data_IF_381780164875
#
_entry.id   IF_381780164875
#
_cell.length_a   1.000
_cell.length_b   1.000
_cell.length_c   1.000
_cell.angle_alpha   90.00
_cell.angle_beta   90.00
_cell.angle_gamma   90.00
#
_symmetry.space_group_name_H-M   'P 1'
#
loop_
_entity.id
_entity.type
_entity.pdbx_description
1 polymer ?
#
# COMPACT_ATOMS: atom_id res chain seq x y z
N UNK A 1 6.66 32.52 14.83
CA UNK A 1 7.02 31.37 15.16
C UNK A 1 6.17 29.98 16.06
N UNK A 2 6.10 29.07 15.06
CA UNK A 2 5.27 27.56 15.17
C UNK A 2 6.65 26.60 14.97
N UNK A 3 7.63 26.29 14.66
CA UNK A 3 8.81 25.34 14.65
C UNK A 3 7.66 24.05 15.42
N UNK A 4 6.90 23.76 15.13
CA UNK A 4 6.08 22.15 15.86
C UNK A 4 7.45 20.96 15.58
N UNK A 5 8.41 20.80 16.58
CA UNK A 5 9.22 19.31 16.25
C UNK A 5 8.38 18.02 16.48
N UNK A 6 7.97 17.79 15.14
CA UNK A 6 7.17 16.72 14.55
C UNK A 6 7.95 15.65 15.20
N UNK A 7 7.12 15.21 16.32
CA UNK A 7 8.06 13.90 17.05
C UNK A 7 8.15 12.83 15.79
N UNK A 8 9.22 12.15 15.88
CA UNK A 8 9.38 11.04 15.05
C UNK A 8 8.53 9.82 15.50
N UNK A 9 8.08 8.50 14.41
CA UNK A 9 7.22 7.15 14.60
C UNK A 9 8.03 6.43 15.79
N UNK A 10 9.37 6.96 16.49
CA UNK A 10 10.08 5.71 16.97
C UNK A 10 9.62 6.05 18.83
N UNK A 11 9.95 8.00 18.16
CA UNK A 11 9.32 8.20 19.60
C UNK A 11 8.20 8.34 19.95
N UNK A 12 6.94 8.28 18.83
CA UNK A 12 5.56 8.20 19.20
C UNK A 12 4.96 6.87 20.12
N UNK A 13 5.89 5.84 19.03
CA UNK A 13 5.86 4.41 19.71
C UNK A 13 6.28 4.59 21.20
N UNK A 14 7.21 5.27 21.91
CA UNK A 14 8.17 5.00 23.06
C UNK A 14 7.00 5.08 23.95
N UNK A 15 6.39 6.68 23.19
CA UNK A 15 5.48 7.23 24.59
C UNK A 15 4.18 6.55 24.83
N UNK A 16 4.05 6.03 23.39
CA UNK A 16 2.53 5.34 23.40
C UNK A 16 2.49 3.74 24.51
N UNK A 17 3.30 3.44 24.57
CA UNK A 17 3.97 1.99 25.14
C UNK A 17 4.09 2.35 26.66
N UNK A 18 4.59 3.37 26.88
CA UNK A 18 4.97 4.31 28.26
C UNK A 18 3.58 4.76 28.82
N UNK A 19 2.03 4.35 28.01
CA UNK A 19 0.54 4.82 28.38
C UNK A 19 -0.11 6.12 27.75
N UNK A 20 0.55 6.95 26.73
CA UNK A 20 0.50 8.18 26.51
C UNK A 20 -0.29 7.41 25.16
N UNK A 21 -1.89 7.70 25.45
CA UNK A 21 -2.79 7.26 24.34
C UNK A 21 -2.81 8.06 22.91
N UNK A 22 -2.66 9.81 23.28
CA UNK A 22 -2.83 10.37 22.18
C UNK A 22 -1.41 10.44 21.17
N UNK A 23 -0.08 9.73 21.37
CA UNK A 23 0.64 9.10 20.55
C UNK A 23 0.51 8.48 20.15
N UNK A 24 -0.55 6.85 20.20
CA UNK A 24 -1.07 6.62 19.00
C UNK A 24 -1.76 6.96 18.11
N UNK A 25 -2.42 7.75 18.69
CA UNK A 25 -3.69 8.80 17.78
C UNK A 25 -2.69 9.88 16.76
N UNK A 26 -1.57 10.12 16.85
CA UNK A 26 -0.87 10.77 16.10
C UNK A 26 -0.27 9.88 14.57
N UNK A 27 -0.12 8.62 15.15
CA UNK A 27 0.40 7.35 14.53
C UNK A 27 -0.57 6.72 13.78
N UNK A 28 -2.18 6.82 13.96
CA UNK A 28 -3.10 6.83 13.12
C UNK A 28 -3.09 7.70 12.08
N UNK A 29 -3.31 9.11 12.47
CA UNK A 29 -3.29 10.15 11.68
C UNK A 29 -2.27 10.11 10.61
N UNK A 30 -1.54 9.38 10.53
CA UNK A 30 -0.16 9.71 10.05
C UNK A 30 -0.23 8.55 8.81
N UNK A 31 -0.03 7.64 9.26
CA UNK A 31 -0.14 6.22 8.45
C UNK A 31 -1.49 6.06 7.82
N UNK A 32 -2.67 6.01 8.01
CA UNK A 32 -3.95 5.71 7.89
C UNK A 32 -4.44 5.67 6.79
N UNK A 33 -3.87 6.53 5.61
CA UNK A 33 -4.34 6.88 4.37
C UNK A 33 -3.27 5.82 3.68
N UNK A 34 -1.86 5.66 3.93
CA UNK A 34 -1.51 4.42 3.17
C UNK A 34 -1.81 2.83 3.34
N UNK A 35 -1.86 2.50 4.82
CA UNK A 35 -2.31 1.63 5.19
C UNK A 35 -3.53 1.24 4.35
N UNK A 36 -4.27 2.64 4.38
CA UNK A 36 -6.16 2.01 3.75
C UNK A 36 -5.90 2.09 2.40
N UNK A 37 -4.85 2.66 1.70
CA UNK A 37 -4.51 2.39 0.07
C UNK A 37 -3.26 1.21 0.26
N UNK A 38 -2.54 0.40 0.60
CA UNK A 38 -2.38 -0.96 0.68
C UNK A 38 -3.05 -1.83 0.78
N UNK A 39 -4.46 -2.20 1.69
CA UNK A 39 -5.25 -2.75 1.33
C UNK A 39 -6.38 -2.82 0.16
N UNK A 40 -7.10 -1.45 0.23
CA UNK A 40 -7.62 -1.00 -1.21
C UNK A 40 -6.88 -1.73 -2.38
N UNK A 41 -6.37 -1.76 -2.71
CA UNK A 41 -5.21 -1.87 -3.80
C UNK A 41 -4.80 -3.88 -3.63
N UNK A 42 -5.23 -4.33 -2.77
CA UNK A 42 -5.46 -5.80 -2.74
C UNK A 42 -7.09 -5.83 -3.07
N UNK A 43 -8.10 -5.82 -2.01
CA UNK A 43 -9.30 -6.56 -1.55
C UNK A 43 -9.97 -5.84 -2.45
N UNK A 44 -9.96 -4.41 -3.26
CA UNK A 44 -11.31 -3.63 -4.38
C UNK A 44 -12.59 -3.06 -3.97
N UNK A 45 -12.63 -3.42 -2.60
CA UNK A 45 -13.74 -3.02 -1.76
C UNK A 45 -13.43 -2.09 -0.88
N UNK A 46 -14.13 -0.66 -0.66
CA UNK A 46 -13.90 0.39 0.36
C UNK A 46 -14.13 -0.29 1.42
N UNK A 47 -15.78 -0.88 1.41
CA UNK A 47 -16.12 -0.88 3.02
C UNK A 47 -15.25 -2.17 3.72
N UNK A 48 -14.78 -3.66 2.98
CA UNK A 48 -13.73 -4.30 3.27
C UNK A 48 -12.06 -3.94 3.75
N UNK A 49 -11.65 -2.78 3.03
CA UNK A 49 -10.57 -2.12 3.00
C UNK A 49 -10.62 -0.80 4.55
N UNK A 50 -11.88 -0.25 4.79
CA UNK A 50 -11.76 0.31 6.15
C UNK A 50 -12.08 -0.50 7.33
N UNK A 51 -12.73 -1.48 6.96
CA UNK A 51 -12.96 -3.02 8.07
C UNK A 51 -11.38 -3.71 8.14
N UNK A 52 -10.62 -4.12 7.66
CA UNK A 52 -9.41 -4.22 7.58
C UNK A 52 -8.27 -2.57 8.25
N UNK A 53 -8.76 -1.87 7.50
CA UNK A 53 -7.60 -0.81 8.53
C UNK A 53 -7.97 -0.66 9.94
N UNK A 54 -8.79 -0.70 10.04
CA UNK A 54 -9.28 -1.15 11.91
C UNK A 54 -8.48 -2.00 12.74
N UNK A 55 -9.05 -2.94 11.63
CA UNK A 55 -7.93 -4.33 12.11
C UNK A 55 -6.74 -4.24 12.45
N UNK A 56 -6.13 -3.51 10.76
CA UNK A 56 -4.22 -3.76 11.20
C UNK A 56 -4.28 -2.57 12.60
N UNK A 57 -4.93 -1.69 12.50
CA UNK A 57 -4.61 -0.63 14.11
C UNK A 57 -5.12 -1.39 15.41
N UNK A 58 -5.60 -1.94 15.65
CA UNK A 58 -6.11 -2.75 16.48
C UNK A 58 -4.99 -4.08 16.83
N UNK A 59 -4.50 -4.50 15.74
CA UNK A 59 -3.70 -5.26 15.78
C UNK A 59 -2.26 -4.73 16.47
N UNK A 60 -1.88 -3.83 15.30
CA UNK A 60 -0.87 -2.72 15.70
C UNK A 60 -0.49 -2.36 17.83
N UNK A 61 -2.15 -1.85 18.26
CA UNK A 61 -2.59 -1.91 19.71
C UNK A 61 -2.10 -3.35 20.38
N UNK A 62 -2.70 -4.15 19.75
CA UNK A 62 -2.26 -5.40 20.88
C UNK A 62 -0.78 -5.69 20.99
N UNK A 63 -0.19 -5.69 19.52
CA UNK A 63 0.83 -6.34 19.55
C UNK A 63 2.50 -5.15 20.01
N UNK A 64 2.01 -4.12 20.29
CA UNK A 64 2.75 -2.78 21.01
C UNK A 64 2.65 -2.79 22.50
N UNK A 65 1.32 -3.53 23.37
CA UNK A 65 1.04 -3.35 24.67
C UNK A 65 1.21 -4.41 24.95
N UNK A 66 1.71 -5.80 24.14
CA UNK A 66 2.61 -6.70 24.70
C UNK A 66 3.46 -7.34 24.66
N UNK A 67 4.37 -5.75 24.58
CA UNK A 67 6.14 -5.75 24.41
C UNK A 67 6.19 -6.54 23.13
N UNK A 68 5.80 -7.06 22.33
CA UNK A 68 5.98 -7.77 21.23
C UNK A 68 6.60 -6.82 19.98
N UNK A 69 6.51 -5.69 19.74
CA UNK A 69 7.01 -4.78 18.78
C UNK A 69 8.18 -4.76 18.80
N UNK A 70 9.20 -4.79 18.31
CA UNK A 70 10.40 -4.52 18.11
C UNK A 70 11.54 -4.11 16.49
N UNK A 71 10.24 -3.54 16.12
CA UNK A 71 10.77 -3.08 14.75
C UNK A 71 11.56 -1.48 14.68
N UNK A 72 11.98 -1.27 15.31
CA UNK A 72 12.97 0.16 16.04
C UNK A 72 12.91 0.66 14.38
N UNK A 73 11.87 2.50 14.74
CA UNK A 73 12.45 3.12 13.97
C UNK A 73 11.60 2.68 12.33
N UNK A 74 11.09 1.55 12.32
CA UNK A 74 10.06 1.48 10.94
C UNK A 74 8.61 0.85 11.45
N UNK A 75 8.18 1.82 11.83
CA UNK A 75 6.82 1.41 11.69
C UNK A 75 5.81 1.85 11.25
N UNK A 76 5.96 2.66 9.85
CA UNK A 76 5.40 2.94 8.58
C UNK A 76 5.66 1.45 7.60
N UNK A 77 6.51 0.32 7.53
CA UNK A 77 6.74 -0.54 7.05
C UNK A 77 6.45 -1.52 7.71
N UNK A 78 6.08 -1.74 9.43
CA UNK A 78 5.77 -2.77 10.20
C UNK A 78 3.96 -2.99 9.87
N UNK A 79 3.43 -1.55 9.85
CA UNK A 79 1.69 -1.44 9.89
C UNK A 79 1.17 -1.80 8.47
N UNK A 80 2.00 -1.31 7.52
CA UNK A 80 1.77 -2.23 5.95
C UNK A 80 2.19 -3.48 6.06
N UNK A 81 2.81 -4.25 6.68
CA UNK A 81 2.91 -5.48 6.18
C UNK A 81 1.77 -6.04 7.19
N UNK A 82 1.18 -5.83 8.47
CA UNK A 82 -0.08 -6.71 8.87
C UNK A 82 -1.19 -5.85 7.91
N UNK A 83 -1.18 -4.90 7.43
CA UNK A 83 -2.05 -4.49 6.74
C UNK A 83 -2.14 -5.81 5.21
N UNK A 84 -0.92 -5.69 4.91
CA UNK A 84 -1.07 -6.26 3.67
C UNK A 84 -1.57 -7.90 3.85
N UNK A 85 -1.11 -8.56 5.11
CA UNK A 85 -1.41 -9.84 5.41
C UNK A 85 -2.69 -10.24 5.89
N UNK A 86 -2.91 -9.32 6.26
CA UNK A 86 -4.97 -9.02 6.01
C UNK A 86 -5.50 -9.08 5.36
N UNK A 87 -5.10 -8.43 4.44
CA UNK A 87 -5.74 -8.09 3.05
C UNK A 87 -5.66 -9.70 2.55
N UNK A 88 -4.16 -10.48 2.38
CA UNK A 88 -4.44 -11.33 1.66
C UNK A 88 -4.88 -12.47 1.87
N UNK A 89 -4.96 -12.10 3.48
CA UNK A 89 -6.10 -13.56 4.38
C UNK A 89 -7.19 -13.29 4.14
N UNK A 90 -8.14 -12.06 4.24
CA UNK A 90 -9.10 -12.02 3.60
C UNK A 90 -9.27 -12.55 2.31
N UNK A 91 -9.12 -12.66 1.31
CA UNK A 91 -8.74 -13.71 -0.37
C UNK A 91 -8.58 -15.14 0.05
N UNK A 92 -8.13 -15.07 0.94
CA UNK A 92 -7.47 -16.73 0.98
C UNK A 92 -9.14 -17.21 2.04
N UNK A 93 -9.68 -16.63 2.45
CA UNK A 93 -11.25 -16.73 3.53
C UNK A 93 -12.53 -17.23 2.47
N UNK A 94 -11.97 -16.07 1.69
CA UNK A 94 -12.96 -15.70 0.84
C UNK A 94 -13.35 -16.68 -0.50
N UNK A 95 -12.39 -17.27 -0.91
CA UNK A 95 -11.90 -18.14 -1.64
C UNK A 95 -12.53 -19.55 -1.39
N UNK A 96 -12.43 -20.06 0.02
CA UNK A 96 -12.83 -21.01 0.99
C UNK A 96 -14.39 -20.76 1.30
N UNK A 97 -15.59 -20.32 0.73
CA UNK A 97 -16.84 -20.08 1.09
C UNK A 97 -17.59 -19.78 -0.12
N UNK A 98 -18.00 -20.87 -0.62
CA UNK A 98 -19.36 -20.38 -1.59
C UNK A 98 -19.83 -18.93 -1.78
N UNK A 99 -19.56 -18.57 -2.85
CA UNK A 99 -19.63 -16.94 -3.10
C UNK A 99 -20.71 -16.45 -2.95
N UNK A 100 -21.58 -15.81 -2.62
CA UNK A 100 -23.25 -14.78 -2.79
C UNK A 100 -22.49 -13.77 -3.63
N UNK A 101 -22.61 -13.64 -4.57
CA UNK A 101 -22.64 -12.79 -5.76
C UNK A 101 -23.81 -11.68 -5.21
N UNK A 102 -23.29 -10.36 -4.92
CA UNK A 102 -23.77 -8.99 -5.32
C UNK A 102 -23.60 -8.28 -5.93
N UNK A 103 -24.18 -7.63 -6.97
CA UNK A 103 -24.59 -6.98 -8.40
C UNK A 103 -24.30 -5.45 -8.24
N UNK A 104 -23.41 -4.87 -7.95
CA UNK A 104 -23.16 -3.30 -8.43
C UNK A 104 -21.96 -2.93 -8.90
N UNK A 105 -22.09 -2.61 -10.29
CA UNK A 105 -20.02 -2.37 -10.76
C UNK A 105 -20.44 -0.89 -10.55
N UNK A 106 -20.28 -0.32 -9.32
CA UNK A 106 -19.87 1.03 -9.35
C UNK A 106 -18.47 1.94 -9.19
N UNK A 107 -18.18 2.22 -10.11
CA UNK A 107 -16.56 2.81 -9.81
C UNK A 107 -16.74 3.98 -8.78
N UNK A 108 -16.22 3.88 -7.95
CA UNK A 108 -15.62 4.55 -6.43
C UNK A 108 -14.15 5.18 -6.42
N UNK A 109 -13.75 5.65 -7.79
CA UNK A 109 -12.01 6.13 -7.14
C UNK A 109 -12.52 8.08 -7.46
N UNK A 110 -13.68 8.06 -6.19
CA UNK A 110 -12.60 9.66 -6.30
C UNK A 110 -12.69 9.73 -4.80
N UNK A 111 -11.87 10.06 -4.28
CA UNK A 111 -11.22 10.32 -3.09
C UNK A 111 -10.11 9.54 -2.26
N UNK A 112 -8.63 10.07 -3.37
CA UNK A 112 -7.47 9.89 -2.85
C UNK A 112 -6.87 11.09 -3.29
N UNK A 113 -7.44 12.27 -2.16
CA UNK A 113 -6.66 13.78 -2.13
C UNK A 113 -5.33 13.50 -2.00
N UNK A 114 -4.53 14.07 -3.24
CA UNK A 114 -2.94 14.26 -2.82
C UNK A 114 -2.78 15.07 -2.33
N UNK A 115 -2.10 15.42 -1.22
CA UNK A 115 -1.72 16.89 -0.83
C UNK A 115 -1.09 17.77 -1.53
N UNK A 116 -1.93 19.01 -1.96
CA UNK A 116 -1.45 20.59 -2.29
C UNK A 116 -0.05 20.09 -3.89
N UNK A 117 -0.66 20.45 -4.98
CA UNK A 117 -0.24 20.63 -6.06
C UNK A 117 -1.11 21.63 -6.70
N UNK A 118 -0.98 22.77 -7.88
CA UNK A 118 -1.82 23.55 -8.58
C UNK A 118 -2.89 22.28 -9.41
N UNK A 119 -4.10 23.35 -9.35
CA UNK A 119 -4.96 22.93 -10.04
C UNK A 119 -5.24 22.03 -11.32
N UNK A 120 -4.27 22.51 -12.46
CA UNK A 120 -4.78 22.40 -13.75
C UNK A 120 -2.66 21.20 -13.55
N UNK A 121 -2.13 20.98 -13.09
CA UNK A 121 -0.99 19.99 -12.94
C UNK A 121 -1.81 18.64 -12.36
N UNK A 122 -2.71 18.75 -11.09
CA UNK A 122 -3.34 17.93 -10.74
C UNK A 122 -4.05 17.52 -11.39
N UNK A 123 -5.22 17.52 -12.53
CA UNK A 123 -5.78 16.50 -13.11
C UNK A 123 -5.18 15.88 -14.29
N UNK A 124 -3.94 16.02 -15.01
CA UNK A 124 -3.22 15.44 -15.50
C UNK A 124 -2.51 14.43 -15.04
N UNK A 125 -2.12 14.23 -13.65
CA UNK A 125 -1.90 13.68 -12.59
C UNK A 125 -2.48 12.54 -12.41
N UNK A 126 -3.74 12.87 -11.97
CA UNK A 126 -4.79 12.04 -11.33
C UNK A 126 -5.37 11.32 -12.76
N UNK A 127 -5.45 11.57 -13.70
CA UNK A 127 -5.37 10.49 -14.99
C UNK A 127 -4.27 9.73 -15.08
N UNK A 128 -2.96 10.22 -15.24
CA UNK A 128 -1.55 9.21 -15.13
C UNK A 128 -1.82 8.29 -14.13
N UNK A 129 -2.15 8.65 -12.66
CA UNK A 129 -2.17 7.81 -11.55
C UNK A 129 -3.31 6.25 -11.45
N UNK A 130 -4.53 7.19 -11.88
CA UNK A 130 -5.70 6.25 -12.26
C UNK A 130 -4.96 5.51 -13.39
N UNK A 131 -4.75 5.62 -14.57
CA UNK A 131 -4.38 4.44 -15.41
C UNK A 131 -2.99 3.83 -14.85
N UNK A 132 -2.19 4.49 -14.43
CA UNK A 132 -1.27 3.72 -13.72
C UNK A 132 -1.46 2.15 -13.02
N UNK A 133 -2.69 2.71 -11.91
CA UNK A 133 -3.17 2.17 -10.87
C UNK A 133 -4.09 0.88 -11.69
N UNK A 134 -5.08 1.07 -12.87
CA UNK A 134 -5.01 0.02 -13.90
C UNK A 134 -4.48 -0.34 -14.28
N UNK A 135 -3.15 0.01 -14.86
CA UNK A 135 -1.93 -1.06 -15.39
C UNK A 135 -1.25 -2.09 -14.08
N UNK A 136 -1.05 -1.37 -13.25
CA UNK A 136 -0.73 -2.43 -12.10
C UNK A 136 -1.69 -3.50 -11.69
N UNK A 137 -2.81 -3.26 -11.79
CA UNK A 137 -4.26 -4.27 -12.01
C UNK A 137 -4.07 -5.36 -13.01
N UNK A 138 -3.49 -5.39 -13.52
CA UNK A 138 -3.00 -6.18 -14.99
C UNK A 138 -2.21 -7.30 -14.73
N UNK A 139 -0.96 -6.56 -13.75
CA UNK A 139 -0.19 -7.71 -13.55
C UNK A 139 -0.47 -8.93 -13.25
N UNK A 140 0.54 -9.92 -13.49
CA UNK A 140 0.50 -11.21 -12.66
C UNK A 140 0.65 -10.56 -11.03
N UNK A 141 -0.05 -11.81 -10.36
CA UNK A 141 0.15 -11.50 -8.57
C UNK A 141 1.07 -11.24 -8.32
N UNK A 142 1.94 -12.34 -8.22
CA UNK A 142 3.18 -12.28 -7.34
C UNK A 142 3.98 -11.34 -7.81
N UNK A 143 4.00 -10.62 -8.86
CA UNK A 143 4.74 -9.47 -9.85
C UNK A 143 3.82 -7.82 -9.28
N UNK A 144 2.71 -8.08 -8.97
CA UNK A 144 2.04 -6.95 -8.74
C UNK A 144 1.99 -6.46 -6.77
N UNK A 145 2.16 -7.90 -6.08
CA UNK A 145 2.09 -8.35 -5.10
C UNK A 145 3.75 -7.55 -4.39
N UNK A 146 4.78 -7.77 -5.21
CA UNK A 146 6.41 -7.17 -4.77
C UNK A 146 6.04 -5.96 -4.95
N UNK A 147 5.57 -5.56 -6.26
CA UNK A 147 5.39 -4.12 -6.30
C UNK A 147 4.87 -3.37 -5.49
N UNK A 148 3.52 -3.76 -4.82
CA UNK A 148 2.69 -3.18 -3.77
C UNK A 148 3.78 -2.86 -2.32
N UNK A 149 3.89 -4.49 -2.10
CA UNK A 149 4.57 -4.32 -0.54
C UNK A 149 6.09 -2.99 -0.97
N UNK A 150 7.05 -2.95 -1.84
CA UNK A 150 7.90 -2.34 -2.19
C UNK A 150 7.82 -0.86 -2.52
N UNK A 151 6.44 -0.26 -3.11
CA UNK A 151 6.15 0.76 -3.45
C UNK A 151 5.12 1.64 -2.10
N UNK A 152 4.33 0.71 -1.40
CA UNK A 152 3.50 1.59 -0.95
C UNK A 152 3.48 0.96 0.78
N UNK A 153 4.18 -0.18 1.01
CA UNK A 153 4.56 -0.79 2.22
C UNK A 153 6.27 -0.51 2.87
N UNK A 154 6.42 0.18 1.93
CA UNK A 154 8.38 0.64 2.00
C UNK A 154 9.10 -0.48 2.69
N UNK A 155 8.90 -1.65 1.91
CA UNK A 155 9.53 -2.89 2.25
C UNK A 155 10.63 -2.63 1.54
N UNK A 156 11.68 -3.00 2.22
CA UNK A 156 13.20 -4.02 1.89
C UNK A 156 13.11 -5.36 0.66
N UNK A 157 13.90 -5.68 -0.25
CA UNK A 157 13.39 -7.18 -1.12
C UNK A 157 13.71 -8.21 0.45
N UNK A 158 14.66 -8.07 1.35
CA UNK A 158 14.70 -8.94 2.46
C UNK A 158 13.04 -8.93 3.17
N UNK A 159 12.58 -8.21 3.17
CA UNK A 159 11.29 -7.89 4.21
C UNK A 159 10.29 -8.73 3.23
N UNK A 160 9.79 -8.82 1.95
CA UNK A 160 9.35 -9.02 1.28
C UNK A 160 9.37 -10.58 0.67
N UNK A 161 10.74 -10.86 0.60
CA UNK A 161 10.57 -12.47 0.74
C UNK A 161 10.54 -13.09 1.79
N UNK A 162 10.87 -12.66 2.94
CA UNK A 162 10.54 -13.07 3.93
C UNK A 162 8.86 -12.95 4.04
N UNK A 163 8.26 -12.27 3.98
CA UNK A 163 6.73 -11.72 3.68
C UNK A 163 6.35 -12.86 3.09
N UNK A 164 6.62 -13.33 1.55
CA UNK A 164 6.00 -13.85 0.12
C UNK A 164 6.59 -15.37 0.88
N UNK A 165 7.47 -15.81 1.70
CA UNK A 165 8.16 -17.13 1.99
C UNK A 165 9.05 -17.30 0.47
N UNK A 166 9.73 -16.58 -0.40
CA UNK A 166 10.07 -16.77 -1.50
C UNK A 166 11.53 -16.51 -1.20
N UNK A 167 13.04 -16.45 -1.88
CA UNK A 167 14.21 -16.09 -1.94
C UNK A 167 14.54 -14.80 -2.01
N UNK A 168 14.97 -13.98 -1.77
CA UNK A 168 15.59 -12.61 -1.87
C UNK A 168 15.54 -12.36 -3.51
N UNK A 169 16.22 -13.40 -4.36
CA UNK A 169 16.32 -13.51 -5.86
C UNK A 169 15.35 -13.38 -6.89
N UNK A 170 14.00 -14.26 -6.10
CA UNK A 170 13.14 -14.50 -6.30
C UNK A 170 12.31 -13.03 -6.73
N UNK A 171 12.16 -12.39 -5.12
CA UNK A 171 11.56 -11.17 -4.94
C UNK A 171 11.90 -10.34 -6.16
N UNK A 172 13.54 -10.29 -6.11
CA UNK A 172 14.30 -9.06 -7.31
C UNK A 172 13.89 -9.80 -8.58
N UNK A 173 13.51 -10.79 -9.19
CA UNK A 173 13.14 -11.29 -10.42
C UNK A 173 11.60 -10.86 -10.42
N UNK A 174 10.29 -11.06 -9.65
CA UNK A 174 9.39 -10.45 -9.89
C UNK A 174 9.18 -8.84 -9.40
N UNK A 175 9.78 -8.73 -8.94
CA UNK A 175 10.27 -7.11 -9.15
C UNK A 175 10.47 -6.28 -10.38
N UNK A 176 11.58 -7.16 -11.19
CA UNK A 176 12.08 -6.70 -12.75
C UNK A 176 11.18 -6.74 -13.62
N UNK A 177 10.44 -7.66 -13.43
CA UNK A 177 9.48 -8.79 -14.38
C UNK A 177 8.17 -7.69 -14.48
N UNK A 178 7.98 -7.10 -13.32
CA UNK A 178 6.61 -6.29 -12.92
C UNK A 178 6.98 -4.90 -13.69
N UNK A 179 8.27 -4.12 -13.48
CA UNK A 179 8.40 -3.48 -14.03
C UNK A 179 8.63 -3.50 -15.94
N UNK A 180 9.30 -4.50 -16.40
CA UNK A 180 9.49 -4.36 -17.69
C UNK A 180 7.61 -4.23 -18.45
N UNK A 181 6.49 -5.55 -17.88
CA UNK A 181 5.63 -5.83 -17.93
C UNK A 181 4.80 -4.03 -17.69
N UNK A 182 5.03 -3.44 -16.65
CA UNK A 182 4.17 -2.19 -16.32
C UNK A 182 4.93 -1.24 -18.37
N UNK A 183 5.92 -1.27 -17.96
CA UNK A 183 6.74 -0.40 -19.26
C UNK A 183 6.07 -0.66 -20.64
N UNK A 184 5.91 -2.01 -21.04
CA UNK A 184 5.49 -2.46 -22.01
C UNK A 184 3.91 -2.38 -22.15
N UNK A 185 3.00 -2.00 -20.86
CA UNK A 185 1.92 -1.62 -20.89
C UNK A 185 1.14 -0.50 -21.08
N UNK A 186 2.55 0.17 -20.48
CA UNK A 186 2.39 2.01 -20.75
C UNK A 186 2.59 2.63 -22.51
N UNK A 187 3.75 1.32 -22.93
CA UNK A 187 4.37 2.08 -24.51
C UNK A 187 2.99 1.28 -24.96
N UNK A 188 2.52 0.13 -24.95
CA UNK A 188 1.16 -0.35 -26.00
C UNK A 188 -0.08 0.41 -25.78
N UNK A 189 -0.39 1.19 -24.99
CA UNK A 189 -0.96 2.50 -24.77
C UNK A 189 -0.88 3.47 -25.00
N UNK A 190 0.42 4.04 -25.11
CA UNK A 190 1.29 5.26 -25.90
C UNK A 190 1.02 5.28 -27.47
N UNK A 191 0.79 4.17 -28.38
CA UNK A 191 0.69 3.90 -29.59
C UNK A 191 -0.11 5.31 -30.10
N UNK A 192 -0.60 5.54 -29.69
CA UNK A 192 -1.75 6.95 -29.93
C UNK A 192 -0.49 8.11 -30.10
N UNK A 193 0.57 8.13 -29.12
CA UNK A 193 1.04 9.39 -29.05
C UNK A 193 3.10 9.05 -28.73
N UNK A 194 3.66 8.79 -29.96
CA UNK A 194 5.04 9.28 -29.92
C UNK A 194 5.59 8.44 -30.78
N UNK A 195 6.16 8.56 -32.13
CA UNK A 195 7.17 8.44 -33.00
C UNK A 195 8.55 8.65 -32.73
N UNK A 196 9.12 9.30 -31.69
CA UNK A 196 10.47 9.70 -32.27
C UNK A 196 11.04 9.65 -30.94
N UNK A 197 11.48 8.68 -30.32
CA UNK A 197 12.52 8.25 -29.01
C UNK A 197 12.93 6.95 -29.06
N UNK A 198 13.61 6.83 -30.22
CA UNK A 198 15.10 6.09 -30.30
C UNK A 198 16.22 6.74 -31.06
N UNK A 199 16.61 7.88 -31.50
CA UNK A 199 17.61 7.94 -32.55
C UNK A 199 19.20 6.85 -32.11
N UNK A 200 19.26 6.31 -33.43
CA UNK A 200 20.81 5.77 -33.63
C UNK A 200 21.17 5.10 -32.80
#
# INVERSE_FOLDING_TARGET
MNTTTQLSDSALVSLYIAGNENAFEQLVNRHKNKVYTTILLIVKDSYTAEDLLQDAFIKAVHTMKSGRYNEEGKFSSWICRIAHNLAIDYFRKEKRSPMITLEDGSNVFNNLSFAEDSAESLQIKEDTFARLRELIQTLPQSQREVLMMRHYADMSFQEIAEATGVSINTALGRMRYALINLRKKMLNTNIAYDKNLYSE
#
